data_IF_008226136549
#
_entry.id   IF_008226136549
#
_cell.length_a   1.000
_cell.length_b   1.000
_cell.length_c   1.000
_cell.angle_alpha   90.00
_cell.angle_beta   90.00
_cell.angle_gamma   90.00
#
_symmetry.space_group_name_H-M   'P 1'
#
loop_
_entity.id
_entity.type
_entity.pdbx_description
1 polymer ?
#
# COMPACT_ATOMS: atom_id res chain seq x y z
N UNK A 1 -0.73 4.98 8.35
CA UNK A 1 -1.51 4.28 7.45
C UNK A 1 -0.82 3.12 6.75
N UNK A 2 -1.67 1.84 6.19
CA UNK A 2 -0.51 1.10 5.22
C UNK A 2 -1.05 1.58 3.38
N UNK A 3 -0.09 1.76 2.72
CA UNK A 3 -0.18 2.55 1.47
C UNK A 3 0.66 1.42 0.66
N UNK A 4 0.40 1.35 -0.91
CA UNK A 4 1.05 0.72 -1.47
C UNK A 4 2.35 1.26 -1.85
N UNK A 5 3.53 0.62 -2.09
CA UNK A 5 4.71 0.79 -2.47
C UNK A 5 5.08 0.16 -3.88
N UNK A 6 6.07 0.69 -4.56
CA UNK A 6 6.71 0.01 -5.72
C UNK A 6 6.31 -1.52 -6.30
N UNK A 7 7.35 -2.23 -4.65
CA UNK A 7 7.31 -3.99 -4.92
C UNK A 7 6.98 -3.61 -2.94
N UNK A 8 5.79 -4.49 -2.45
CA UNK A 8 5.29 -4.65 -1.40
C UNK A 8 4.49 -3.28 -0.56
N UNK A 9 4.75 -3.19 0.68
CA UNK A 9 3.96 -1.92 1.43
C UNK A 9 4.38 -1.17 1.91
N UNK A 10 3.84 -0.05 2.25
CA UNK A 10 4.82 1.38 3.14
C UNK A 10 3.87 0.80 4.11
N UNK A 11 4.54 1.27 5.81
CA UNK A 11 3.63 1.41 7.15
C UNK A 11 4.23 2.73 7.27
N UNK A 12 3.06 3.98 7.68
CA UNK A 12 3.35 5.15 7.88
C UNK A 12 2.78 5.55 9.15
N UNK A 13 3.51 5.39 9.96
CA UNK A 13 2.65 5.93 11.43
C UNK A 13 3.26 6.96 11.95
N UNK A 14 2.69 7.79 13.17
CA UNK A 14 3.02 8.72 13.86
C UNK A 14 3.56 8.79 15.07
N UNK A 15 5.03 8.94 15.32
CA UNK A 15 5.68 8.97 16.80
C UNK A 15 5.52 10.37 17.96
N UNK A 16 4.74 9.67 18.72
CA UNK A 16 4.18 10.40 19.83
C UNK A 16 5.31 11.60 20.53
N UNK A 17 6.20 11.61 20.60
CA UNK A 17 7.42 12.55 20.87
C UNK A 17 7.80 13.83 20.42
N UNK A 18 7.24 13.73 18.83
CA UNK A 18 7.56 14.82 17.79
C UNK A 18 6.09 15.32 17.34
N UNK A 19 5.18 15.65 18.07
CA UNK A 19 4.04 16.26 18.00
C UNK A 19 3.51 17.83 17.03
N UNK A 20 4.67 18.33 17.61
CA UNK A 20 4.95 19.93 17.33
C UNK A 20 5.70 19.89 16.08
N UNK A 21 6.63 18.62 16.03
CA UNK A 21 7.67 18.96 14.88
C UNK A 21 6.94 18.11 13.81
N UNK A 22 6.44 18.50 12.60
CA UNK A 22 5.65 17.91 11.57
C UNK A 22 6.65 16.75 10.24
N UNK A 23 7.65 17.32 10.01
CA UNK A 23 9.04 17.29 8.97
C UNK A 23 9.22 15.85 9.96
N UNK A 24 9.38 15.41 11.40
CA UNK A 24 10.38 14.47 11.87
C UNK A 24 9.00 13.54 12.36
N UNK A 25 7.81 14.50 12.44
CA UNK A 25 6.44 13.55 13.20
C UNK A 25 6.23 11.78 12.58
N UNK A 26 6.38 11.74 11.24
CA UNK A 26 5.67 10.75 10.50
C UNK A 26 7.01 9.68 9.91
N UNK A 27 6.70 8.62 10.23
CA UNK A 27 7.98 7.66 9.90
C UNK A 27 7.52 6.48 9.39
N UNK A 28 7.59 6.47 7.88
CA UNK A 28 7.46 5.73 7.14
C UNK A 28 8.39 4.10 6.43
N UNK A 29 8.40 3.33 6.85
CA UNK A 29 8.46 1.85 7.07
C UNK A 29 8.58 1.10 5.48
N UNK A 30 9.18 0.82 4.48
CA UNK A 30 8.63 0.38 3.56
C UNK A 30 8.71 -1.27 3.61
N UNK A 31 8.04 -2.25 3.59
CA UNK A 31 8.36 -3.76 4.04
C UNK A 31 8.42 -4.31 2.37
N UNK A 32 9.33 -4.75 1.43
CA UNK A 32 9.84 -5.56 0.44
C UNK A 32 9.84 -6.91 0.96
N UNK A 33 8.86 -8.08 1.42
CA UNK A 33 9.32 -9.35 1.79
C UNK A 33 8.00 -10.11 1.19
N UNK A 34 8.45 -11.57 1.24
CA UNK A 34 7.49 -12.31 0.98
C UNK A 34 6.39 -12.08 2.08
N UNK A 35 4.81 -12.32 1.58
CA UNK A 35 3.23 -11.92 2.54
C UNK A 35 3.40 -12.56 3.52
N UNK A 36 3.84 -13.71 4.06
CA UNK A 36 3.76 -14.08 4.92
C UNK A 36 4.47 -13.35 6.23
N UNK A 37 5.87 -13.07 5.80
CA UNK A 37 6.87 -12.35 6.61
C UNK A 37 6.67 -10.94 6.84
N UNK A 38 5.87 -10.29 5.18
CA UNK A 38 5.36 -8.39 5.97
C UNK A 38 4.51 -8.76 6.58
N UNK A 39 3.42 -9.56 6.65
CA UNK A 39 2.11 -9.61 7.42
C UNK A 39 2.52 -9.35 8.98
N UNK A 40 3.31 -10.98 9.22
CA UNK A 40 4.25 -11.00 10.88
C UNK A 40 4.68 -9.45 11.31
N UNK A 41 5.68 -9.39 10.15
CA UNK A 41 6.15 -8.10 10.93
C UNK A 41 4.89 -6.33 10.82
N UNK A 42 4.36 -6.33 10.25
CA UNK A 42 3.46 -5.50 10.21
C UNK A 42 2.57 -5.48 11.76
N UNK A 43 2.28 -6.77 12.24
CA UNK A 43 1.34 -7.27 13.05
C UNK A 43 2.79 -6.74 14.28
N UNK A 44 3.96 -6.98 14.42
CA UNK A 44 4.81 -6.55 15.15
C UNK A 44 5.23 -5.30 14.83
N UNK A 45 5.47 -4.64 14.45
CA UNK A 45 5.45 -2.81 14.40
C UNK A 45 4.30 -2.74 15.24
N UNK A 46 3.09 -2.93 15.05
CA UNK A 46 2.01 -1.98 15.44
C UNK A 46 2.00 -2.47 17.01
N UNK A 47 2.09 -3.63 17.29
CA UNK A 47 2.31 -4.49 18.82
C UNK A 47 3.62 -3.84 19.26
N UNK A 48 4.46 -4.06 18.99
CA UNK A 48 6.18 -3.41 19.70
C UNK A 48 6.15 -2.01 20.16
N UNK A 49 5.49 -1.24 19.13
CA UNK A 49 5.60 0.14 19.32
C UNK A 49 4.47 0.64 20.00
N UNK A 50 3.53 -0.36 20.66
CA UNK A 50 2.02 -0.03 20.70
C UNK A 50 1.79 0.93 20.34
N UNK A 51 1.30 0.85 19.26
CA UNK A 51 0.94 1.96 17.96
C UNK A 51 -0.30 1.58 17.82
N UNK A 52 -1.72 2.32 18.14
CA UNK A 52 -2.93 2.20 17.78
C UNK A 52 -3.34 0.21 17.60
N UNK A 53 -3.66 -0.73 18.52
CA UNK A 53 -3.26 -1.57 18.12
C UNK A 53 -5.34 -1.98 17.67
N UNK A 54 -5.67 -0.80 18.21
CA UNK A 54 -7.64 -1.34 17.01
C UNK A 54 -7.03 -1.29 16.02
N UNK A 55 -6.18 -0.87 15.28
CA UNK A 55 -5.88 -1.13 13.73
C UNK A 55 -4.75 -2.20 13.13
N UNK A 56 -4.87 -3.06 14.46
CA UNK A 56 -4.26 -4.14 13.89
C UNK A 56 -4.96 -4.92 12.71
N UNK A 57 -6.16 -5.48 12.59
CA UNK A 57 -6.67 -6.65 12.13
C UNK A 57 -6.94 -5.43 10.49
N UNK A 58 -7.47 -3.98 10.53
CA UNK A 58 -7.37 -3.28 10.03
C UNK A 58 -6.04 -2.94 8.80
N UNK A 59 -5.07 -2.84 9.37
CA UNK A 59 -4.12 -2.61 8.70
C UNK A 59 -3.77 -4.27 7.98
N UNK A 60 -3.57 -5.24 8.78
CA UNK A 60 -3.63 -6.29 8.36
C UNK A 60 -4.33 -6.98 7.09
N UNK A 61 -5.38 -6.37 6.45
CA UNK A 61 -6.19 -6.97 5.73
C UNK A 61 -5.76 -5.59 4.63
N UNK A 62 -5.55 -4.77 4.81
CA UNK A 62 -4.97 -3.62 3.79
C UNK A 62 -3.86 -3.86 3.05
N UNK A 63 -2.99 -4.69 3.94
CA UNK A 63 -1.50 -5.40 3.74
C UNK A 63 -2.06 -6.17 2.72
N UNK A 64 -3.06 -7.33 2.82
CA UNK A 64 -2.83 -8.76 2.12
C UNK A 64 -3.68 -8.18 1.12
N UNK A 65 -4.30 -7.87 0.70
CA UNK A 65 -5.16 -6.85 -0.27
C UNK A 65 -4.54 -6.47 -1.11
N UNK A 66 -3.13 -5.52 -0.63
CA UNK A 66 -2.16 -4.88 -1.98
C UNK A 66 -1.45 -5.77 -2.20
N UNK A 67 -0.99 -6.81 -1.41
CA UNK A 67 -0.31 -7.65 -1.63
C UNK A 67 -0.61 -8.64 -2.94
N UNK A 68 -1.67 -8.90 -2.61
CA UNK A 68 -2.92 -9.91 -3.42
C UNK A 68 -3.03 -8.86 -4.88
N UNK A 69 -2.99 -7.57 -4.82
CA UNK A 69 -2.68 -6.89 -5.88
C UNK A 69 -1.80 -6.74 -6.91
N UNK A 70 -1.19 -6.45 -6.09
CA UNK A 70 0.82 -6.62 -6.95
C UNK A 70 1.28 -7.86 -7.34
N UNK A 71 0.38 -9.21 -7.24
CA UNK A 71 0.59 -10.65 -7.64
C UNK A 71 0.20 -10.44 -9.54
N UNK A 72 1.28 -10.53 -10.44
CA UNK A 72 0.43 -10.46 -11.61
C UNK A 72 -0.41 -11.45 -11.89
N UNK A 73 -1.01 -11.02 -12.36
CA UNK A 73 -2.74 -11.24 -13.03
C UNK A 73 -2.55 -12.53 -13.63
N UNK A 74 -3.43 -13.52 -13.37
CA UNK A 74 -2.62 -15.03 -14.31
C UNK A 74 -3.52 -14.30 -15.42
N UNK A 75 -3.22 -14.20 -16.41
CA UNK A 75 -4.16 -14.13 -17.35
C UNK A 75 -5.40 -14.95 -17.60
N UNK A 76 -6.37 -14.10 -17.16
CA UNK A 76 -7.83 -14.52 -17.15
C UNK A 76 -8.09 -15.14 -18.65
N UNK A 77 -8.64 -16.30 -18.95
CA UNK A 77 -9.44 -16.81 -19.69
C UNK A 77 -10.85 -16.97 -19.50
N UNK A 78 -11.39 -15.58 -20.58
CA UNK A 78 -12.55 -14.71 -20.78
C UNK A 78 -12.52 -13.61 -19.67
N UNK A 79 -12.62 -12.79 -20.19
CA UNK A 79 -13.81 -11.53 -20.04
C UNK A 79 -13.60 -10.85 -21.51
N UNK A 80 -14.06 -11.26 -22.60
CA UNK A 80 -14.31 -10.18 -23.40
C UNK A 80 -15.58 -9.51 -23.16
N UNK A 81 -15.64 -7.86 -23.71
CA UNK A 81 -16.54 -6.94 -23.73
C UNK A 81 -17.68 -7.20 -22.53
N UNK A 82 -17.11 -5.47 -22.38
CA UNK A 82 -18.33 -4.73 -22.22
C UNK A 82 -17.56 -3.57 -21.49
N UNK A 83 -17.53 -2.87 -21.50
CA UNK A 83 -17.59 -1.36 -20.52
C UNK A 83 -16.62 -0.29 -21.44
N UNK A 84 -16.35 -0.11 -22.43
CA UNK A 84 -15.86 1.34 -23.20
C UNK A 84 -17.07 2.29 -22.49
N UNK A 85 -16.35 3.86 -22.52
CA UNK A 85 -16.78 4.72 -22.51
C UNK A 85 -17.22 5.43 -21.37
N UNK A 86 -15.85 6.38 -21.06
CA UNK A 86 -16.28 7.73 -20.47
C UNK A 86 -14.66 8.47 -20.83
N UNK A 87 -14.82 9.35 -22.08
CA UNK A 87 -14.05 10.72 -22.14
C UNK A 87 -12.60 10.87 -21.57
N UNK A 88 -11.68 11.11 -22.71
CA UNK A 88 -11.67 12.44 -23.45
C UNK A 88 -10.32 13.56 -22.87
N UNK A 89 -9.29 13.86 -23.14
CA UNK A 89 -8.75 15.13 -23.52
C UNK A 89 -6.98 15.13 -23.88
N UNK A 90 -6.72 16.04 -24.72
CA UNK A 90 -5.49 16.62 -25.04
C UNK A 90 -4.83 15.71 -26.04
N UNK A 91 -4.49 15.19 -27.43
CA UNK A 91 -4.00 15.74 -28.75
C UNK A 91 -2.36 15.66 -28.44
N UNK A 92 -1.90 15.94 -30.16
CA UNK A 92 -0.58 14.99 -30.09
C UNK A 92 0.39 15.91 -30.82
N UNK A 93 1.76 15.33 -31.55
CA UNK A 93 2.15 15.43 -32.93
C UNK A 93 3.39 16.37 -33.03
N UNK A 94 4.92 16.32 -32.52
CA UNK A 94 5.43 16.65 -33.93
C UNK A 94 7.36 15.98 -33.56
N UNK A 95 7.62 15.10 -33.95
CA UNK A 95 9.11 15.65 -35.23
C UNK A 95 10.21 16.12 -33.80
N UNK A 96 11.32 15.57 -33.86
CA UNK A 96 12.44 14.66 -34.69
C UNK A 96 13.39 13.89 -34.19
#
# INVERSE_FOLDING_TARGET
>A
GVVPADKGVQVVYKRPKFQTKPSKATVKVTLKHRPRRTLKKLKNIVNKNRYRRDLRQAALRRASAILRSQRPASAKKGKAATGAASSAAAAPKKAE
#
